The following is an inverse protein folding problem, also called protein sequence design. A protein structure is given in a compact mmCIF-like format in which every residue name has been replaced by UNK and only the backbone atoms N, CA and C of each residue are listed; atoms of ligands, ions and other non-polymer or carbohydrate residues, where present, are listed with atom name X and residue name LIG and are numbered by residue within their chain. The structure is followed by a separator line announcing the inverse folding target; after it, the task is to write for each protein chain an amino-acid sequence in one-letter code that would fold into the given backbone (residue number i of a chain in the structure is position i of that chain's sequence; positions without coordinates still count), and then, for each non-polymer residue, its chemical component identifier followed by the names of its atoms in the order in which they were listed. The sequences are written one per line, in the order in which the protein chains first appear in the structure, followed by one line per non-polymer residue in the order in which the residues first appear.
data_IF_400231075843
#
_entry.id   IF_400231075843
#
_cell.length_a   1.000
_cell.length_b   1.000
_cell.length_c   1.000
_cell.angle_alpha   90.00
_cell.angle_beta   90.00
_cell.angle_gamma   90.00
#
_symmetry.space_group_name_H-M   'P 1'
#
loop_
_entity.id
_entity.type
_entity.pdbx_description
1 polymer ?
#
# COMPACT_ATOMS: atom_id res chain seq x y z
N UNK A 1 -69.55 39.74 -31.06
CA UNK A 1 -68.56 40.01 -29.87
C UNK A 1 -68.74 38.69 -29.08
N UNK A 2 -67.31 38.42 -29.72
CA UNK A 2 -67.25 36.36 -28.68
C UNK A 2 -65.90 36.88 -28.25
N UNK A 3 -66.14 36.98 -26.41
CA UNK A 3 -65.10 36.82 -25.58
C UNK A 3 -64.39 35.59 -25.35
N UNK A 4 -62.90 35.94 -25.33
CA UNK A 4 -62.00 34.49 -25.60
C UNK A 4 -61.96 34.54 -24.18
N UNK A 5 -62.01 33.46 -23.25
CA UNK A 5 -61.35 33.06 -22.00
C UNK A 5 -60.29 32.52 -21.76
N UNK A 6 -59.35 32.70 -21.49
CA UNK A 6 -58.09 32.06 -21.63
C UNK A 6 -58.00 31.47 -20.35
N UNK A 7 -57.95 30.26 -20.28
CA UNK A 7 -57.86 29.63 -18.67
C UNK A 7 -55.64 29.40 -18.38
N UNK A 8 -55.07 30.05 -17.98
CA UNK A 8 -53.93 29.78 -17.56
C UNK A 8 -53.78 28.82 -16.71
N UNK A 9 -53.62 27.41 -17.17
CA UNK A 9 -52.98 26.27 -16.00
C UNK A 9 -52.00 26.72 -15.61
N UNK A 10 -51.88 26.64 -14.42
CA UNK A 10 -50.26 26.92 -13.75
C UNK A 10 -50.14 25.13 -13.09
N UNK A 11 -48.92 25.00 -13.69
CA UNK A 11 -48.74 23.17 -13.64
C UNK A 11 -47.15 23.62 -12.52
N UNK A 12 -47.65 22.70 -11.25
CA UNK A 12 -47.20 23.31 -10.47
C UNK A 12 -45.44 22.18 -10.08
N UNK A 13 -44.73 23.31 -10.81
CA UNK A 13 -43.30 22.44 -10.84
C UNK A 13 -42.75 21.90 -9.31
N UNK A 14 -43.19 20.89 -8.95
CA UNK A 14 -42.02 19.50 -8.32
C UNK A 14 -40.67 20.05 -8.04
N UNK A 15 -40.08 20.46 -7.34
CA UNK A 15 -38.91 20.82 -7.00
C UNK A 15 -38.31 19.82 -6.29
N UNK A 16 -38.35 18.76 -6.64
CA UNK A 16 -37.86 17.26 -6.01
C UNK A 16 -36.28 17.87 -5.46
N UNK A 17 -36.72 18.72 -4.41
CA UNK A 17 -35.01 18.94 -3.28
C UNK A 17 -34.74 17.30 -3.07
N UNK A 18 -33.91 16.85 -4.18
CA UNK A 18 -33.00 16.10 -3.12
C UNK A 18 -32.25 16.35 -2.45
N UNK A 19 -32.44 16.23 -0.74
CA UNK A 19 -31.62 16.39 -0.04
C UNK A 19 -30.01 15.82 -0.21
N UNK A 20 -29.33 16.45 -0.84
CA UNK A 20 -28.02 15.82 -0.99
C UNK A 20 -27.50 15.46 0.58
N UNK A 21 -27.62 14.08 0.85
CA UNK A 21 -27.26 13.99 2.03
C UNK A 21 -25.93 12.77 1.86
N UNK A 22 -24.87 13.43 1.91
CA UNK A 22 -23.16 12.84 1.42
C UNK A 22 -22.33 13.56 1.26
N UNK A 23 -22.18 14.74 1.33
CA UNK A 23 -21.68 16.01 1.23
C UNK A 23 -21.19 16.09 2.88
N UNK A 24 -20.84 15.65 4.01
CA UNK A 24 -20.14 15.51 5.03
C UNK A 24 -19.00 14.53 5.73
N UNK A 25 -19.40 13.56 4.32
CA UNK A 25 -18.29 12.14 5.18
C UNK A 25 -16.92 12.58 3.88
N UNK A 26 -15.68 13.17 4.15
CA UNK A 26 -15.04 13.77 3.20
C UNK A 26 -13.91 15.33 4.15
N UNK A 27 -14.38 16.16 4.78
CA UNK A 27 -13.76 17.42 4.82
C UNK A 27 -12.53 16.86 6.09
N UNK A 28 -12.67 16.58 6.52
CA UNK A 28 -11.79 16.32 8.21
C UNK A 28 -10.69 15.63 7.20
N UNK A 29 -10.76 14.56 6.11
CA UNK A 29 -9.70 14.08 5.12
C UNK A 29 -9.00 14.92 4.44
N UNK A 30 -9.54 15.95 3.80
CA UNK A 30 -9.36 17.02 2.58
C UNK A 30 -8.88 17.95 2.88
N UNK A 31 -8.81 18.57 4.70
CA UNK A 31 -8.03 19.20 5.39
C UNK A 31 -7.11 18.69 5.88
N UNK A 32 -7.06 16.99 6.39
CA UNK A 32 -5.70 16.72 6.65
C UNK A 32 -4.99 16.45 5.65
N UNK A 33 -5.22 16.08 4.33
CA UNK A 33 -4.22 15.52 3.20
C UNK A 33 -3.73 16.95 2.41
N UNK A 34 -4.36 18.03 2.76
CA UNK A 34 -4.28 19.22 2.23
C UNK A 34 -2.65 19.81 3.15
N UNK A 35 -3.03 19.38 4.33
CA UNK A 35 -2.21 19.93 5.77
C UNK A 35 -1.93 19.32 6.88
N UNK A 36 -1.00 18.28 6.58
CA UNK A 36 -1.11 17.29 7.66
C UNK A 36 -0.62 17.69 8.83
N UNK A 37 -1.00 17.89 9.96
CA UNK A 37 -0.63 18.56 11.12
C UNK A 37 -1.38 18.15 12.54
N UNK A 38 -0.83 18.11 13.77
CA UNK A 38 -0.80 17.45 14.88
C UNK A 38 -3.08 17.58 15.09
N UNK A 39 -3.05 19.09 14.53
CA UNK A 39 -4.82 19.65 14.47
C UNK A 39 -5.49 18.97 13.79
N UNK A 40 -5.13 18.80 12.54
CA UNK A 40 -5.62 18.26 11.63
C UNK A 40 -5.67 16.60 12.07
N UNK A 41 -4.60 16.04 12.38
CA UNK A 41 -4.75 14.51 13.27
C UNK A 41 -6.20 14.35 14.11
N UNK A 42 -5.99 15.63 14.76
CA UNK A 42 -6.75 15.15 16.46
C UNK A 42 -8.44 15.40 15.15
N UNK A 43 -8.48 16.23 14.89
CA UNK A 43 -9.71 16.14 14.10
C UNK A 43 -10.00 15.09 13.10
N UNK A 44 -9.97 14.40 12.39
CA UNK A 44 -10.01 13.42 11.92
C UNK A 44 -9.72 11.98 12.75
N UNK A 45 -8.81 11.81 13.44
CA UNK A 45 -9.31 10.89 14.82
C UNK A 45 -10.25 10.92 15.22
N UNK A 46 -11.01 12.12 15.95
CA UNK A 46 -12.25 12.00 16.70
C UNK A 46 -13.32 11.33 15.56
N UNK A 47 -13.34 11.82 13.80
CA UNK A 47 -14.24 11.26 12.87
C UNK A 47 -14.04 10.23 12.80
N UNK A 48 -13.06 9.78 12.78
CA UNK A 48 -12.69 8.03 11.97
C UNK A 48 -12.28 6.92 12.95
N UNK A 49 -12.14 7.55 14.41
CA UNK A 49 -11.62 6.31 15.33
C UNK A 49 -12.91 5.28 15.30
N UNK A 50 -14.20 5.71 15.57
CA UNK A 50 -15.15 4.78 16.23
C UNK A 50 -15.38 3.54 14.61
N UNK A 51 -15.12 4.28 13.36
CA UNK A 51 -15.62 3.54 12.51
C UNK A 51 -14.25 2.68 11.85
N UNK A 52 -13.36 3.26 12.19
CA UNK A 52 -12.04 2.13 11.80
C UNK A 52 -11.59 0.86 12.97
N UNK A 53 -12.55 1.21 14.47
CA UNK A 53 -12.26 0.19 15.29
C UNK A 53 -12.68 -0.99 15.06
N UNK A 54 -14.39 -0.94 13.97
CA UNK A 54 -15.07 -1.88 13.46
C UNK A 54 -14.74 -1.83 11.96
N UNK A 55 -13.85 -1.60 11.69
CA UNK A 55 -13.47 -2.33 10.10
C UNK A 55 -13.04 -3.72 10.38
N UNK A 56 -14.16 -4.36 9.50
CA UNK A 56 -13.78 -6.20 9.07
C UNK A 56 -13.28 -6.39 7.81
N UNK A 57 -12.29 -7.37 7.65
CA UNK A 57 -11.86 -7.11 6.69
C UNK A 57 -13.21 -7.98 5.34
N UNK A 58 -12.92 -7.16 4.14
CA UNK A 58 -13.83 -7.50 2.83
C UNK A 58 -15.17 -6.52 3.34
N UNK A 59 -15.34 -5.62 4.17
CA UNK A 59 -16.77 -4.98 4.54
C UNK A 59 -16.62 -3.86 3.36
N UNK A 60 -17.28 -3.47 2.30
CA UNK A 60 -17.26 -2.44 1.65
C UNK A 60 -17.78 -0.97 1.97
N UNK A 61 -18.41 -1.40 3.50
CA UNK A 61 -18.55 -0.02 4.47
C UNK A 61 -17.05 0.52 4.88
N UNK A 62 -15.96 0.16 4.89
CA UNK A 62 -14.91 0.48 4.82
C UNK A 62 -14.54 1.60 3.88
N UNK A 63 -14.92 1.63 2.59
CA UNK A 63 -14.44 2.48 1.77
C UNK A 63 -14.99 4.04 2.44
N UNK A 64 -15.98 3.94 3.37
CA UNK A 64 -16.27 5.14 3.56
C UNK A 64 -15.47 5.84 4.76
N UNK A 65 -14.54 4.88 5.35
CA UNK A 65 -13.38 5.60 6.17
C UNK A 65 -12.23 6.21 5.49
N UNK A 66 -11.78 5.71 4.61
CA UNK A 66 -10.93 6.30 3.90
C UNK A 66 -10.96 5.97 2.18
N UNK A 67 -11.66 6.80 1.71
CA UNK A 67 -11.40 6.77 0.25
C UNK A 67 -10.25 6.17 -0.05
N UNK A 68 -10.51 5.65 -1.95
CA UNK A 68 -9.28 5.05 -2.53
C UNK A 68 -8.13 6.12 -2.79
N UNK A 69 -8.90 7.24 -3.38
CA UNK A 69 -8.22 8.59 -3.61
C UNK A 69 -7.20 9.22 -2.26
N UNK A 70 -8.05 9.23 -1.24
CA UNK A 70 -7.63 9.92 0.01
C UNK A 70 -6.40 8.73 0.74
N UNK A 71 -6.47 7.57 0.53
CA UNK A 71 -5.40 6.42 -0.02
C UNK A 71 -4.13 6.46 0.35
N UNK A 72 -4.52 6.91 -1.47
CA UNK A 72 -3.39 7.10 -2.41
C UNK A 72 -2.45 8.54 -2.15
N UNK A 73 -3.08 9.64 -1.86
CA UNK A 73 -2.87 10.75 -1.50
C UNK A 73 -1.95 10.58 -0.02
N UNK A 74 -2.38 10.08 0.95
CA UNK A 74 -2.06 9.48 2.39
C UNK A 74 -0.81 8.59 2.20
N UNK A 75 -0.29 7.51 1.28
CA UNK A 75 0.27 6.54 1.33
C UNK A 75 1.64 7.48 0.56
N UNK A 76 1.31 8.53 -0.10
CA UNK A 76 2.63 9.51 -1.03
C UNK A 76 3.27 10.45 0.19
N UNK A 77 2.41 10.87 1.16
CA UNK A 77 2.70 11.80 2.49
C UNK A 77 3.42 11.03 3.47
N UNK A 78 3.10 9.67 3.34
CA UNK A 78 3.61 8.40 4.29
C UNK A 78 5.25 8.47 3.85
N UNK A 79 5.08 8.02 2.42
CA UNK A 79 6.65 7.53 2.14
C UNK A 79 7.51 8.69 1.93
N UNK A 80 6.99 10.20 1.59
CA UNK A 80 7.77 11.50 2.09
C UNK A 80 8.42 12.21 3.30
N UNK A 81 8.19 11.33 4.12
CA UNK A 81 8.23 10.69 5.42
C UNK A 81 7.60 11.84 6.69
N UNK A 82 6.40 12.40 6.02
CA UNK A 82 5.17 12.85 7.03
C UNK A 82 4.57 12.05 8.38
N UNK A 83 5.35 12.58 9.27
CA UNK A 83 4.77 11.94 10.90
C UNK A 83 3.37 11.71 11.18
N UNK A 84 2.11 12.77 10.90
CA UNK A 84 1.31 12.71 11.06
C UNK A 84 0.46 11.68 10.18
N UNK A 85 1.07 11.90 8.64
CA UNK A 85 0.36 11.01 7.86
C UNK A 85 0.75 9.57 8.16
N UNK A 86 1.58 8.74 8.98
CA UNK A 86 1.53 8.07 9.31
C UNK A 86 1.20 7.55 10.43
N UNK A 87 0.97 8.13 11.34
CA UNK A 87 -0.23 8.08 12.28
C UNK A 87 -1.69 8.01 11.70
N UNK A 88 -1.94 8.10 10.76
CA UNK A 88 -3.20 8.23 10.31
C UNK A 88 -3.49 7.09 9.43
N UNK A 89 -2.52 6.74 9.11
CA UNK A 89 -2.56 5.36 8.29
C UNK A 89 -2.44 4.10 9.04
N UNK A 90 -1.75 4.32 10.43
CA UNK A 90 -1.83 3.19 11.27
C UNK A 90 -3.08 3.65 11.47
N UNK A 91 -4.02 4.73 12.21
CA UNK A 91 -5.26 4.37 12.36
C UNK A 91 -6.24 3.79 11.41
N UNK A 92 -6.03 4.16 10.60
CA UNK A 92 -6.71 3.56 9.33
C UNK A 92 -6.96 2.19 8.97
N UNK A 93 -5.70 1.59 9.39
CA UNK A 93 -5.04 0.45 8.67
C UNK A 93 -6.00 -0.52 8.52
N UNK A 94 -6.75 -0.83 9.85
CA UNK A 94 -7.93 -1.93 9.83
C UNK A 94 -8.50 -2.03 8.73
N UNK A 95 -8.95 -0.91 8.17
CA UNK A 95 -9.85 -0.78 7.20
C UNK A 95 -9.14 -1.03 5.38
N UNK A 96 -7.88 -1.28 5.77
CA UNK A 96 -7.44 -1.62 4.75
C UNK A 96 -7.12 -3.18 4.07
N UNK A 97 -7.21 -3.53 2.73
CA UNK A 97 -7.34 -4.88 2.47
C UNK A 97 -6.48 -4.80 1.36
N UNK A 98 -6.13 -6.03 0.34
CA UNK A 98 -5.01 -6.12 -0.67
C UNK A 98 -4.13 -5.20 -0.97
N UNK A 99 -4.63 -4.92 -2.65
CA UNK A 99 -3.61 -3.68 -2.87
C UNK A 99 -3.64 -2.41 -1.65
N UNK A 100 -4.58 -2.17 -1.17
CA UNK A 100 -4.65 -0.99 -0.61
C UNK A 100 -3.63 -0.85 0.76
N UNK A 101 -3.79 -2.06 1.36
CA UNK A 101 -2.83 -2.51 2.41
C UNK A 101 -1.66 -2.88 1.91
N UNK A 102 -1.05 -3.39 0.35
CA UNK A 102 0.19 -3.37 0.43
C UNK A 102 0.82 -2.01 -0.08
N UNK A 103 0.12 -1.28 -0.76
CA UNK A 103 0.75 0.45 -0.69
C UNK A 103 0.81 1.27 0.52
N UNK A 104 -0.04 0.54 1.70
CA UNK A 104 0.64 1.19 3.46
C UNK A 104 1.45 1.02 3.69
N UNK A 105 1.60 -0.46 3.23
CA UNK A 105 3.16 -1.29 3.80
C UNK A 105 3.95 -0.71 3.15
N UNK A 106 3.99 -0.74 1.74
CA UNK A 106 5.42 -0.31 1.33
C UNK A 106 6.03 1.39 1.31
N UNK A 107 4.86 2.22 1.58
CA UNK A 107 5.17 3.49 1.47
C UNK A 107 5.08 3.52 3.46
N UNK A 108 5.09 2.70 4.28
CA UNK A 108 5.27 2.57 5.93
C UNK A 108 7.20 2.40 5.57
N UNK A 109 7.49 1.59 4.68
CA UNK A 109 8.78 0.97 4.37
C UNK A 109 9.73 2.43 3.88
N UNK A 110 9.18 3.39 2.93
CA UNK A 110 9.60 4.21 2.61
C UNK A 110 9.78 5.39 4.07
N UNK A 111 8.69 5.63 4.61
CA UNK A 111 8.71 6.16 6.30
C UNK A 111 9.89 5.60 6.58
N UNK A 112 9.94 4.13 7.33
CA UNK A 112 11.23 3.98 8.00
C UNK A 112 12.44 4.11 7.44
N UNK A 113 12.88 4.33 6.36
CA UNK A 113 13.84 4.62 5.47
C UNK A 113 14.25 6.02 5.69
N UNK A 114 13.31 7.36 5.59
CA UNK A 114 13.06 8.37 5.82
C UNK A 114 13.53 8.78 7.62
N UNK A 115 12.61 8.21 8.30
CA UNK A 115 12.86 8.56 9.20
C UNK A 115 12.81 7.09 10.58
N UNK A 116 13.93 6.81 10.93
CA UNK A 116 14.12 5.50 11.63
C UNK A 116 13.52 5.46 12.89
N UNK A 117 14.14 6.56 13.62
CA UNK A 117 14.03 6.51 15.34
C UNK A 117 12.60 6.52 15.54
N UNK A 118 11.58 7.48 15.04
CA UNK A 118 10.69 7.72 14.38
C UNK A 118 9.76 6.61 14.43
N UNK A 119 9.85 6.18 13.04
CA UNK A 119 9.29 4.49 12.89
C UNK A 119 9.30 3.97 14.59
N UNK A 120 10.40 3.23 14.78
CA UNK A 120 10.43 2.87 16.12
C UNK A 120 9.55 3.02 17.16
N UNK A 121 9.42 4.08 17.76
CA UNK A 121 8.75 4.97 18.53
C UNK A 121 7.56 4.73 18.20
N UNK A 122 6.94 5.18 17.02
CA UNK A 122 5.14 4.60 16.30
C UNK A 122 5.06 3.59 16.57
N UNK A 123 5.46 2.52 16.29
CA UNK A 123 5.61 1.09 16.29
C UNK A 123 5.38 0.72 17.67
N UNK A 124 6.41 1.36 18.45
CA UNK A 124 6.07 0.88 20.22
C UNK A 124 5.01 1.21 21.03
N UNK A 125 4.48 2.89 20.36
CA UNK A 125 3.39 3.95 21.18
C UNK A 125 1.95 3.42 20.65
N UNK A 126 1.84 2.60 19.23
CA UNK A 126 0.97 2.10 18.90
C UNK A 126 0.60 0.73 19.36
N UNK A 127 1.55 -0.10 20.10
CA UNK A 127 1.61 -1.07 19.72
C UNK A 127 1.32 -2.32 18.87
N UNK A 128 2.10 -1.92 17.71
CA UNK A 128 1.53 -1.96 16.17
C UNK A 128 2.49 -3.78 16.14
N UNK A 129 1.08 -4.29 16.09
CA UNK A 129 1.65 -6.53 15.57
C UNK A 129 2.82 -6.34 15.19
N UNK A 130 4.09 -7.64 15.61
CA UNK A 130 5.19 -7.65 14.85
C UNK A 130 4.98 -7.76 13.28
N UNK A 131 3.77 -8.45 13.34
CA UNK A 131 3.36 -9.28 11.69
C UNK A 131 3.34 -8.48 11.03
N UNK A 132 2.51 -7.13 11.19
CA UNK A 132 2.24 -5.55 10.33
C UNK A 132 3.69 -5.04 10.29
N UNK A 133 4.46 -4.87 11.20
CA UNK A 133 5.72 -4.48 11.64
C UNK A 133 7.03 -4.93 10.39
N UNK A 134 6.86 -6.50 10.26
CA UNK A 134 7.12 -7.25 9.51
C UNK A 134 6.84 -6.91 7.83
N UNK A 135 5.64 -7.00 7.60
CA UNK A 135 5.27 -6.48 6.56
C UNK A 135 5.63 -5.24 5.91
N UNK A 136 6.03 -3.97 6.85
CA UNK A 136 5.86 -2.68 6.40
C UNK A 136 7.58 -2.69 6.21
N UNK A 137 8.08 -3.32 7.26
CA UNK A 137 9.68 -3.88 6.94
C UNK A 137 10.57 -4.18 5.51
N UNK A 138 9.94 -5.41 4.91
CA UNK A 138 10.24 -6.20 4.27
C UNK A 138 9.07 -5.83 2.60
N UNK A 139 8.12 -5.20 2.67
CA UNK A 139 7.74 -4.70 1.79
C UNK A 139 8.38 -3.94 1.04
N UNK A 140 9.31 -4.35 -0.39
CA UNK A 140 9.93 -3.43 -1.37
C UNK A 140 9.25 -2.54 -2.14
N UNK A 141 10.04 -1.57 -2.45
CA UNK A 141 9.59 -0.57 -3.62
C UNK A 141 8.74 -1.61 -5.01
N UNK A 142 7.78 -0.84 -6.04
CA UNK A 142 7.42 -1.58 -7.17
C UNK A 142 8.79 -1.73 -8.01
N UNK A 143 9.42 -0.82 -8.05
CA UNK A 143 11.08 -1.01 -9.57
C UNK A 143 11.91 -2.12 -8.96
N UNK A 144 11.48 -2.78 -7.87
CA UNK A 144 12.35 -3.67 -7.20
C UNK A 144 11.18 -5.39 -7.74
N UNK A 145 9.98 -5.37 -8.22
CA UNK A 145 9.40 -6.40 -8.42
C UNK A 145 10.42 -7.48 -9.36
N UNK A 146 10.81 -7.04 -10.69
CA UNK A 146 11.78 -7.73 -11.58
C UNK A 146 12.93 -8.16 -12.10
N UNK A 147 13.64 -7.31 -10.14
CA UNK A 147 14.80 -6.74 -10.20
C UNK A 147 15.33 -7.41 -8.83
N UNK A 148 15.85 -8.71 -8.64
CA UNK A 148 16.46 -9.24 -7.50
C UNK A 148 17.51 -8.58 -6.91
N UNK A 149 18.03 -8.19 -7.99
CA UNK A 149 19.61 -7.49 -7.06
C UNK A 149 18.95 -6.10 -6.82
N UNK A 150 18.27 -5.16 -7.18
CA UNK A 150 17.78 -3.80 -6.25
C UNK A 150 16.74 -4.50 -5.21
N UNK A 151 16.22 -5.59 -4.99
CA UNK A 151 15.46 -6.22 -4.03
C UNK A 151 15.89 -6.33 -2.86
N UNK A 152 17.05 -7.02 -3.30
CA UNK A 152 18.70 -7.45 -2.29
C UNK A 152 19.00 -5.64 -1.77
N UNK A 153 19.44 -5.54 -2.34
CA UNK A 153 20.11 -3.75 -2.22
C UNK A 153 19.01 -3.11 -1.44
N UNK A 154 17.91 -3.04 -1.40
CA UNK A 154 16.65 -2.41 -0.34
C UNK A 154 16.77 -3.23 0.52
N UNK A 155 16.87 -4.15 1.02
CA UNK A 155 16.68 -4.92 2.30
C UNK A 155 17.93 -3.93 2.48
N UNK A 156 19.22 -4.15 2.20
CA UNK A 156 20.40 -3.96 2.69
C UNK A 156 20.40 -2.42 3.42
N UNK A 157 20.28 -2.05 2.13
CA UNK A 157 20.26 -0.30 2.85
C UNK A 157 19.27 -0.51 4.01
N UNK A 158 18.05 -1.34 4.16
CA UNK A 158 16.99 -1.22 5.39
C UNK A 158 17.61 -1.32 6.62
N UNK A 159 19.01 -2.67 6.40
CA UNK A 159 19.27 -3.66 7.32
C UNK A 159 20.18 -2.31 8.20
N UNK A 160 21.03 -1.64 7.41
CA UNK A 160 22.01 -0.37 7.65
C UNK A 160 21.35 0.89 8.69
N UNK A 161 20.37 0.81 7.95
CA UNK A 161 19.45 2.05 8.38
C UNK A 161 19.45 1.57 10.08
N UNK A 162 18.83 0.37 10.44
CA UNK A 162 18.51 -0.20 11.87
C UNK A 162 19.83 0.01 12.53
N UNK A 163 20.55 -0.95 11.81
CA UNK A 163 22.09 -1.16 12.40
C UNK A 163 22.57 0.24 12.91
N UNK A 164 22.60 1.56 12.21
CA UNK A 164 22.56 2.75 12.49
C UNK A 164 22.29 3.53 13.26
N UNK A 165 20.98 2.99 14.01
CA UNK A 165 19.91 3.56 15.32
C UNK A 165 21.21 3.66 16.25
N UNK A 166 21.65 4.65 17.14
CA UNK A 166 22.91 4.33 18.70
C UNK A 166 21.70 4.42 19.82
N UNK A 167 20.13 5.07 19.73
CA UNK A 167 19.20 4.35 20.82
C UNK A 167 19.62 3.27 21.16
N UNK A 168 19.84 2.88 22.40
CA UNK A 168 19.66 1.60 23.24
C UNK A 168 18.07 1.76 23.64
N UNK A 169 17.41 2.72 23.81
CA UNK A 169 15.50 2.01 24.22
C UNK A 169 15.27 1.37 22.77
N UNK A 170 15.81 1.58 21.88
CA UNK A 170 15.47 0.44 20.93
C UNK A 170 16.20 -0.74 20.20
N UNK A 171 17.37 -1.57 21.29
CA UNK A 171 17.97 -2.28 20.94
C UNK A 171 17.18 -3.72 21.07
N UNK A 172 15.80 -3.82 21.59
CA UNK A 172 15.01 -5.24 21.70
C UNK A 172 14.79 -4.92 20.31
N UNK A 173 14.17 -3.65 20.20
CA UNK A 173 13.19 -3.69 18.52
C UNK A 173 13.87 -3.51 17.35
N UNK A 174 15.32 -3.35 17.47
CA UNK A 174 16.04 -3.57 16.28
C UNK A 174 16.56 -5.00 16.29
N UNK A 175 16.35 -5.74 17.26
CA UNK A 175 17.32 -6.85 17.21
C UNK A 175 16.44 -8.09 16.33
N UNK A 176 14.97 -8.01 16.76
CA UNK A 176 13.67 -8.33 16.38
C UNK A 176 13.74 -7.93 15.14
N UNK A 177 13.54 -6.71 14.48
CA UNK A 177 13.39 -6.17 13.06
C UNK A 177 14.31 -6.40 12.18
N UNK A 178 15.82 -6.21 12.68
CA UNK A 178 16.97 -6.87 12.14
C UNK A 178 17.00 -8.43 11.50
N UNK A 179 15.90 -9.26 12.46
CA UNK A 179 15.75 -10.61 12.04
C UNK A 179 15.25 -10.89 10.88
N UNK A 180 14.10 -10.13 11.00
CA UNK A 180 12.51 -10.22 9.46
C UNK A 180 13.62 -9.46 8.42
N UNK A 181 14.77 -8.54 8.40
CA UNK A 181 15.18 -8.27 7.01
C UNK A 181 16.28 -9.26 6.66
N UNK A 182 16.96 -9.97 7.47
CA UNK A 182 18.00 -10.57 7.17
C UNK A 182 17.41 -12.05 6.98
N UNK A 183 16.09 -12.51 7.17
CA UNK A 183 15.52 -13.57 6.87
C UNK A 183 14.94 -13.10 5.43
N UNK A 184 14.36 -11.96 5.09
CA UNK A 184 14.35 -11.65 4.00
C UNK A 184 15.29 -11.49 3.06
N UNK A 185 16.26 -11.06 3.08
CA UNK A 185 17.55 -10.82 2.29
C UNK A 185 18.10 -12.66 1.86
N UNK A 186 18.11 -13.61 2.67
CA UNK A 186 18.18 -14.62 2.92
C UNK A 186 17.47 -15.36 1.39
N UNK A 187 16.15 -15.68 1.60
CA UNK A 187 14.93 -15.49 1.06
C UNK A 187 15.70 -15.06 -0.53
N UNK A 188 16.06 -13.80 -0.69
CA UNK A 188 16.12 -13.02 -2.04
C UNK A 188 17.46 -13.67 -2.58
N UNK A 189 18.35 -13.99 -1.98
CA UNK A 189 19.76 -14.35 -2.12
C UNK A 189 19.67 -15.91 -2.75
N UNK A 190 18.37 -16.69 -1.89
CA UNK A 190 18.14 -17.84 -2.88
C UNK A 190 17.68 -18.18 -3.80
N UNK A 191 16.63 -16.74 -4.04
CA UNK A 191 16.03 -17.16 -5.39
C UNK A 191 17.26 -16.78 -6.75
N UNK A 192 17.75 -15.64 -6.16
CA UNK A 192 18.94 -15.04 -7.05
C UNK A 192 19.48 -16.26 -7.59
N UNK A 193 20.37 -16.81 -6.97
CA UNK A 193 21.16 -18.54 -7.03
C UNK A 193 20.33 -19.29 -7.82
N UNK A 194 18.65 -19.72 -7.65
CA UNK A 194 18.24 -20.20 -8.61
C UNK A 194 17.75 -20.21 -9.81
N UNK A 195 17.79 -18.57 -9.98
CA UNK A 195 17.61 -17.86 -11.14
C UNK A 195 18.89 -17.86 -12.14
N UNK A 196 20.01 -18.25 -11.56
CA UNK A 196 21.46 -18.40 -12.05
C UNK A 196 21.67 -19.58 -12.43
N UNK A 197 21.19 -20.42 -11.80
CA UNK A 197 21.14 -22.19 -12.80
C UNK A 197 20.62 -22.22 -13.26
N UNK A 198 19.21 -22.08 -13.42
CA UNK A 198 18.11 -22.14 -14.44
C UNK A 198 18.77 -21.56 -15.80
N UNK A 199 19.64 -20.30 -15.88
CA UNK A 199 19.73 -19.63 -16.69
C UNK A 199 21.05 -20.84 -17.70
N UNK A 200 22.10 -21.21 -16.76
CA UNK A 200 23.02 -21.70 -17.04
C UNK A 200 22.83 -23.29 -18.05
N UNK A 201 21.71 -24.28 -17.20
CA UNK A 201 21.30 -24.93 -17.91
C UNK A 201 20.41 -25.51 -19.08
N UNK A 202 19.57 -23.84 -19.10
CA UNK A 202 18.86 -23.39 -20.44
C UNK A 202 19.97 -23.28 -21.75
N UNK A 203 21.04 -23.18 -21.43
CA UNK A 203 22.19 -22.71 -22.34
C UNK A 203 22.72 -24.44 -23.02
N UNK A 204 22.34 -25.00 -22.59
CA UNK A 204 23.13 -26.31 -22.58
C UNK A 204 22.40 -27.35 -24.02
N UNK A 205 21.12 -27.38 -23.46
CA UNK A 205 19.89 -28.16 -24.28
C UNK A 205 19.40 -27.51 -25.90
N UNK A 206 19.87 -26.37 -25.70
CA UNK A 206 19.96 -26.18 -27.47
C UNK A 206 20.88 -26.32 -28.40
N UNK A 207 20.94 -27.50 -28.51
CA UNK A 207 22.26 -27.99 -29.94
C UNK A 207 21.23 -28.59 -30.71
N UNK A 208 20.72 -27.36 -32.29
CA UNK A 208 19.64 -27.76 -32.86
C UNK A 208 20.16 -29.15 -33.63
N UNK A 209 19.93 -30.30 -33.39
CA UNK A 209 20.31 -31.61 -34.35
C UNK A 209 18.74 -31.09 -35.33
N UNK A 210 18.94 -30.54 -36.01
CA UNK A 210 18.30 -30.22 -37.45
C UNK A 210 19.03 -30.87 -38.20
N UNK A 211 19.61 -31.50 -38.55
CA UNK A 211 19.86 -32.40 -39.70
C UNK A 211 19.54 -34.10 -39.84
N UNK A 212 18.62 -33.62 -41.13
CA UNK A 212 18.54 -35.18 -41.45
C UNK A 212 16.87 -35.91 -41.29
N UNK A 213 15.71 -35.35 -41.73
CA UNK A 213 14.41 -36.37 -41.98
C UNK A 213 13.70 -35.49 -43.65
N UNK A 214 15.18 -36.34 -44.45
CA UNK A 214 14.72 -36.41 -45.99
C UNK A 214 14.61 -37.82 -46.62
N UNK A 215 13.98 -38.53 -46.09
CA UNK A 215 13.91 -39.98 -47.00
C UNK A 215 11.92 -40.39 -46.65
N UNK A 216 11.64 -39.73 -48.05
CA UNK A 216 11.12 -41.21 -49.11
C UNK A 216 10.79 -42.33 -48.69
N UNK A 217 9.09 -42.25 -48.65
CA UNK A 217 8.67 -43.65 -49.08
C UNK A 217 7.55 -43.25 -49.96
N UNK A 218 7.41 -43.50 -50.76
CA UNK A 218 6.82 -43.85 -52.21
C UNK A 218 5.76 -45.10 -51.71
N UNK A 219 4.55 -45.32 -52.35
CA UNK A 219 3.96 -46.31 -52.94
C UNK A 219 2.39 -46.95 -52.09
N UNK A 220 1.40 -46.58 -52.90
CA UNK A 220 0.65 -47.03 -53.66
C UNK A 220 0.05 -48.42 -53.35
N UNK A 221 -1.23 -49.21 -54.13
CA UNK A 221 -2.22 -48.54 -54.92
C UNK A 221 -3.39 -47.88 -53.84
#
# INVERSE_FOLDING_TARGET
MKNLTIILAILPLTVFGGCSVNTYRGMHWDIFLENPSKNSLVELENEVSSSAERCSWADPKNHGVVSVEAGQRLYRLIAEGNEFAFQAGLLVMRCLDGGELEDFHRSAGHFFEAKPSVFLKMAEEKNTPETTIKSMLTMLPFDTVDNIDRAITAVERRIAILEAISDSSFDVLKKTYLSFLEDQKAMLSKVKKEIGESNSNSSREHSPDYANQSQLILVQP
#
